data_IF_446586200318
#
_entry.id   IF_446586200318
#
_cell.length_a   1.000
_cell.length_b   1.000
_cell.length_c   1.000
_cell.angle_alpha   90.00
_cell.angle_beta   90.00
_cell.angle_gamma   90.00
#
_symmetry.space_group_name_H-M   'P 1'
#
loop_
_entity.id
_entity.type
_entity.pdbx_description
1 polymer ?
#
# COMPACT_ATOMS: atom_id res chain seq x y z
N UNK A 1 35.40 -11.72 24.29
CA UNK A 1 34.69 -9.92 25.24
C UNK A 1 34.16 -9.61 24.11
N UNK A 2 34.99 -9.17 22.30
CA UNK A 2 33.88 -8.19 21.98
C UNK A 2 32.45 -8.70 21.52
N UNK A 3 32.25 -9.94 21.26
CA UNK A 3 31.10 -10.95 21.09
C UNK A 3 30.42 -10.26 22.09
N UNK A 4 30.20 -10.76 23.27
CA UNK A 4 29.75 -10.10 24.70
C UNK A 4 28.67 -8.68 24.40
N UNK A 5 29.61 -7.67 24.61
CA UNK A 5 29.53 -6.56 24.16
C UNK A 5 28.06 -6.09 22.99
N UNK A 6 28.52 -6.67 22.25
CA UNK A 6 27.54 -6.98 20.63
C UNK A 6 26.27 -7.13 21.03
N UNK A 7 26.01 -8.54 21.31
CA UNK A 7 24.88 -9.26 21.91
C UNK A 7 24.02 -7.79 23.20
N UNK A 8 25.00 -7.68 24.46
CA UNK A 8 24.61 -6.87 25.53
C UNK A 8 23.80 -5.62 25.00
N UNK A 9 24.41 -5.01 23.51
CA UNK A 9 23.62 -3.42 22.87
C UNK A 9 22.47 -3.99 22.06
N UNK A 10 22.36 -5.51 21.53
CA UNK A 10 21.24 -6.08 20.85
C UNK A 10 20.41 -6.53 21.72
N UNK A 11 20.12 -6.31 22.76
CA UNK A 11 19.22 -6.85 24.10
C UNK A 11 18.08 -6.37 23.91
N UNK A 12 18.27 -4.94 24.15
CA UNK A 12 17.18 -4.15 24.46
C UNK A 12 16.16 -4.35 23.20
N UNK A 13 16.78 -4.09 21.93
CA UNK A 13 15.77 -4.02 20.75
C UNK A 13 15.27 -5.40 20.83
N UNK A 14 16.15 -6.54 20.71
CA UNK A 14 15.36 -8.12 20.49
C UNK A 14 14.40 -8.49 21.93
N UNK A 15 14.38 -8.33 22.97
CA UNK A 15 13.14 -7.74 23.67
C UNK A 15 11.74 -7.02 23.25
N UNK A 16 11.95 -5.93 22.90
CA UNK A 16 11.33 -5.16 22.44
C UNK A 16 10.73 -6.33 20.97
N UNK A 17 11.05 -6.51 20.08
CA UNK A 17 11.05 -7.08 18.67
C UNK A 17 10.15 -8.14 19.31
N UNK A 18 10.83 -9.23 20.60
CA UNK A 18 10.58 -10.79 20.45
C UNK A 18 8.82 -10.00 21.11
N UNK A 19 9.22 -9.75 22.16
CA UNK A 19 7.85 -9.03 23.06
C UNK A 19 6.53 -8.45 22.34
N UNK A 20 6.95 -7.32 21.04
CA UNK A 20 5.94 -6.40 20.69
C UNK A 20 5.37 -7.12 19.10
N UNK A 21 6.44 -8.16 18.80
CA UNK A 21 6.40 -8.80 16.99
C UNK A 21 6.30 -10.09 16.99
N UNK A 22 6.95 -10.47 17.30
CA UNK A 22 7.29 -12.28 17.20
C UNK A 22 6.10 -12.80 18.55
N UNK A 23 6.57 -12.28 19.51
CA UNK A 23 5.73 -13.34 20.34
C UNK A 23 3.91 -13.06 20.11
N UNK A 24 2.91 -11.41 19.53
CA UNK A 24 1.77 -11.41 19.01
C UNK A 24 1.73 -12.09 17.70
N UNK A 25 2.46 -12.25 16.80
CA UNK A 25 2.23 -13.06 15.65
C UNK A 25 2.47 -14.94 15.79
N UNK A 26 3.50 -14.94 16.82
CA UNK A 26 2.80 -16.69 16.71
C UNK A 26 1.76 -16.89 17.86
N UNK A 27 1.41 -15.89 19.12
CA UNK A 27 0.22 -16.49 19.35
C UNK A 27 -1.14 -16.14 18.35
N UNK A 28 -0.80 -15.14 17.72
CA UNK A 28 -2.26 -15.24 16.21
C UNK A 28 -2.18 -16.41 15.89
N UNK A 29 -1.03 -17.15 15.14
CA UNK A 29 -0.67 -18.31 14.74
C UNK A 29 -1.29 -19.33 15.46
N UNK A 30 -1.18 -19.43 16.27
CA UNK A 30 -1.56 -20.69 17.38
C UNK A 30 -3.93 -19.96 17.85
N UNK A 31 -3.97 -19.00 17.86
CA UNK A 31 -5.35 -18.54 18.55
C UNK A 31 -5.69 -19.22 17.02
N UNK A 32 -5.72 -18.94 15.63
CA UNK A 32 -6.37 -19.21 14.45
C UNK A 32 -6.79 -21.00 14.39
N UNK A 33 -6.37 -21.53 15.36
CA UNK A 33 -6.14 -22.82 15.14
C UNK A 33 -7.55 -22.91 16.50
N UNK A 34 -7.74 -22.47 17.18
CA UNK A 34 -8.64 -22.19 18.35
C UNK A 34 -10.10 -21.80 17.91
N UNK A 35 -11.18 -22.12 19.04
CA UNK A 35 -12.48 -21.11 18.63
C UNK A 35 -12.45 -20.25 19.97
N UNK A 36 -12.69 -18.73 19.09
CA UNK A 36 -13.20 -17.63 20.10
C UNK A 36 -13.87 -17.98 21.59
N UNK A 37 -13.07 -17.82 22.34
CA UNK A 37 -13.60 -17.53 23.67
C UNK A 37 -14.73 -16.83 24.11
N UNK A 38 -15.74 -16.98 25.08
CA UNK A 38 -16.46 -16.25 25.26
C UNK A 38 -16.73 -16.46 27.38
N UNK A 39 -17.27 -15.18 27.79
CA UNK A 39 -17.58 -15.59 29.05
C UNK A 39 -18.72 -16.78 29.30
N UNK A 40 -19.20 -17.61 28.97
CA UNK A 40 -19.67 -18.77 29.05
C UNK A 40 -19.38 -19.81 28.16
N UNK A 41 -18.08 -20.04 27.32
CA UNK A 41 -17.75 -20.65 26.63
C UNK A 41 -15.82 -20.82 26.38
N UNK A 42 -15.23 -21.72 27.19
CA UNK A 42 -13.74 -20.87 27.12
C UNK A 42 -13.75 -21.53 25.51
N UNK A 43 -12.38 -21.32 25.33
CA UNK A 43 -11.68 -21.51 23.73
C UNK A 43 -11.46 -22.87 24.05
N UNK A 44 -11.56 -23.77 22.81
CA UNK A 44 -11.06 -24.95 22.52
C UNK A 44 -9.88 -25.23 21.39
N UNK A 45 -9.28 -25.89 21.20
CA UNK A 45 -8.82 -26.32 19.91
C UNK A 45 -9.99 -27.01 19.00
N UNK A 46 -9.89 -26.51 17.57
CA UNK A 46 -10.59 -26.99 16.67
C UNK A 46 -10.06 -27.20 15.41
N UNK A 47 -8.58 -26.68 15.53
CA UNK A 47 -7.88 -27.33 13.99
C UNK A 47 -8.05 -26.09 12.97
N UNK A 48 -8.65 -27.00 12.11
CA UNK A 48 -8.81 -25.99 10.55
C UNK A 48 -10.21 -25.73 10.33
N UNK A 49 -11.10 -26.07 11.52
CA UNK A 49 -12.70 -25.22 11.46
C UNK A 49 -12.56 -23.69 11.08
N UNK A 50 -11.86 -23.24 11.85
CA UNK A 50 -11.39 -21.87 11.15
C UNK A 50 -11.36 -21.14 10.06
N UNK A 51 -10.76 -22.35 9.03
CA UNK A 51 -10.27 -21.87 7.91
C UNK A 51 -11.10 -22.80 6.53
N UNK A 52 -12.42 -23.23 6.95
CA UNK A 52 -12.85 -24.47 6.29
C UNK A 52 -14.49 -23.05 6.30
N UNK A 53 -15.01 -22.64 7.66
CA UNK A 53 -15.23 -21.53 7.61
C UNK A 53 -15.06 -20.25 6.68
N UNK A 54 -13.84 -19.94 6.92
CA UNK A 54 -13.31 -18.79 5.93
C UNK A 54 -13.50 -18.87 4.58
N UNK A 55 -13.16 -20.50 4.03
CA UNK A 55 -13.42 -20.64 2.68
C UNK A 55 -14.67 -20.72 1.85
N UNK A 56 -15.84 -20.62 2.93
CA UNK A 56 -17.62 -20.69 2.98
C UNK A 56 -17.81 -19.24 2.93
N UNK A 57 -17.06 -18.24 3.40
CA UNK A 57 -17.15 -16.94 3.40
C UNK A 57 -17.25 -15.86 2.48
N UNK A 58 -18.67 -15.39 1.76
CA UNK A 58 -18.75 -14.51 0.96
C UNK A 58 -17.88 -13.51 1.04
N UNK A 59 -18.01 -13.15 2.46
CA UNK A 59 -17.56 -11.17 2.41
C UNK A 59 -16.17 -11.32 2.55
N UNK A 60 -15.73 -12.94 2.64
CA UNK A 60 -14.41 -12.86 3.11
C UNK A 60 -13.49 -12.52 1.22
N UNK A 61 -14.56 -13.55 0.42
CA UNK A 61 -13.87 -13.25 -1.12
C UNK A 61 -14.52 -12.05 -1.96
N UNK A 62 -15.31 -11.51 -1.05
CA UNK A 62 -15.53 -9.86 -1.89
C UNK A 62 -14.46 -9.07 -1.39
N UNK A 63 -14.01 -9.29 -0.25
CA UNK A 63 -13.04 -8.17 0.50
C UNK A 63 -11.80 -8.35 -0.47
N UNK A 64 -11.16 -9.76 -0.66
CA UNK A 64 -10.45 -9.87 -1.11
C UNK A 64 -10.05 -10.11 -2.87
N UNK A 65 -11.35 -9.80 -3.03
CA UNK A 65 -11.27 -9.46 -4.66
C UNK A 65 -11.15 -8.01 -4.52
N UNK A 66 -11.68 -7.06 -3.83
CA UNK A 66 -11.52 -5.76 -3.30
C UNK A 66 -10.38 -4.91 -3.38
N UNK A 67 -9.22 -6.02 -2.74
CA UNK A 67 -7.84 -6.05 -2.33
C UNK A 67 -6.95 -6.10 -3.01
N UNK A 68 -7.87 -7.04 -4.29
CA UNK A 68 -6.70 -6.98 -5.70
C UNK A 68 -6.63 -6.68 -6.22
N UNK A 69 -8.44 -5.85 -6.67
CA UNK A 69 -8.67 -4.56 -7.72
C UNK A 69 -7.69 -3.49 -7.12
N UNK A 70 -8.10 -2.78 -5.68
CA UNK A 70 -7.12 -2.30 -4.91
C UNK A 70 -6.06 -2.09 -5.39
N UNK A 71 -5.10 -3.46 -5.07
CA UNK A 71 -3.85 -3.08 -5.71
C UNK A 71 -3.53 -3.24 -6.95
N UNK A 72 -4.37 -3.87 -7.84
CA UNK A 72 -4.18 -3.49 -9.39
C UNK A 72 -3.82 -2.60 -9.88
N UNK A 73 -5.00 -1.55 -9.18
CA UNK A 73 -5.27 0.47 -9.27
C UNK A 73 -3.95 0.74 -8.61
N UNK A 74 -3.83 0.77 -7.27
CA UNK A 74 -2.61 1.68 -6.95
C UNK A 74 -1.56 1.62 -7.27
N UNK A 75 -0.82 0.17 -7.33
CA UNK A 75 0.45 -0.11 -7.28
C UNK A 75 1.12 0.49 -8.56
N UNK A 76 0.88 0.13 -9.94
CA UNK A 76 1.03 0.07 -10.91
C UNK A 76 1.08 1.94 -11.51
N UNK A 77 -0.25 2.08 -10.60
CA UNK A 77 -0.33 3.95 -11.08
C UNK A 77 0.15 4.89 -10.34
N UNK A 78 0.69 4.20 -9.25
CA UNK A 78 1.27 5.31 -7.99
C UNK A 78 3.25 5.22 -8.76
N UNK A 79 3.33 3.79 -8.65
CA UNK A 79 4.82 3.70 -9.09
C UNK A 79 5.25 4.40 -10.59
N UNK A 80 4.55 4.07 -11.63
CA UNK A 80 4.20 5.05 -12.86
C UNK A 80 4.24 6.31 -12.74
N UNK A 81 3.06 7.16 -11.94
CA UNK A 81 3.60 8.33 -11.38
C UNK A 81 4.52 8.95 -10.78
N UNK A 82 5.22 8.13 -9.84
CA UNK A 82 6.19 8.96 -8.88
C UNK A 82 7.40 8.86 -9.91
N UNK A 83 7.36 7.53 -10.67
CA UNK A 83 8.80 7.77 -11.83
C UNK A 83 8.44 8.88 -12.59
N UNK A 84 7.39 9.39 -13.35
CA UNK A 84 6.94 10.27 -14.39
C UNK A 84 7.40 11.75 -13.17
N UNK A 85 6.94 12.03 -12.59
CA UNK A 85 7.38 13.12 -11.15
C UNK A 85 8.57 13.56 -11.14
N UNK A 86 9.49 11.83 -10.16
CA UNK A 86 10.61 11.92 -10.15
C UNK A 86 11.73 12.92 -11.84
N UNK A 87 11.50 11.65 -12.83
CA UNK A 87 11.95 12.59 -13.78
C UNK A 87 11.50 13.83 -14.46
N UNK A 88 9.88 14.22 -14.11
CA UNK A 88 10.05 15.70 -14.43
C UNK A 88 11.10 16.96 -13.44
N UNK A 89 10.80 16.22 -12.22
CA UNK A 89 11.63 17.23 -11.47
C UNK A 89 12.94 17.07 -11.33
N UNK A 90 13.73 15.86 -11.79
CA UNK A 90 15.44 15.82 -12.06
C UNK A 90 15.69 16.61 -12.88
N UNK A 91 15.30 16.89 -14.19
CA UNK A 91 15.39 17.95 -15.25
C UNK A 91 15.69 19.44 -14.58
N UNK A 92 16.16 20.55 -15.30
CA UNK A 92 16.68 21.94 -14.60
C UNK A 92 15.29 22.24 -14.97
N UNK A 93 14.88 22.46 -14.05
CA UNK A 93 13.62 23.11 -13.55
C UNK A 93 13.86 24.45 -13.02
N UNK A 94 12.76 25.67 -13.30
CA UNK A 94 12.78 27.11 -12.44
C UNK A 94 11.72 26.46 -11.34
N UNK A 95 12.50 26.80 -10.28
CA UNK A 95 11.42 26.48 -8.74
C UNK A 95 11.53 25.23 -8.70
N UNK A 96 12.20 24.38 -9.14
CA UNK A 96 12.37 22.89 -8.42
C UNK A 96 11.71 22.67 -7.10
N UNK A 97 12.61 23.14 -6.08
CA UNK A 97 11.96 22.84 -4.94
C UNK A 97 10.80 23.04 -4.51
N UNK A 98 9.84 24.05 -5.10
CA UNK A 98 8.83 24.08 -4.79
C UNK A 98 7.98 23.01 -5.78
N UNK A 99 8.15 22.79 -6.69
CA UNK A 99 7.44 21.53 -6.92
C UNK A 99 7.81 20.09 -6.68
N UNK A 100 9.04 20.06 -5.83
CA UNK A 100 9.36 18.76 -5.51
C UNK A 100 8.54 18.94 -4.21
N UNK A 101 8.72 20.07 -3.35
CA UNK A 101 7.99 20.37 -2.05
C UNK A 101 6.29 20.36 -2.22
N UNK A 102 5.79 20.66 -3.48
CA UNK A 102 4.07 20.10 -3.73
C UNK A 102 3.93 18.68 -3.92
N UNK A 103 4.62 18.19 -4.50
CA UNK A 103 4.68 16.71 -4.59
C UNK A 103 4.78 16.05 -3.46
N UNK A 104 5.58 16.29 -2.62
CA UNK A 104 5.88 16.11 -1.82
C UNK A 104 4.94 15.81 -0.23
N UNK A 105 4.12 17.31 -0.45
CA UNK A 105 3.37 17.72 0.35
C UNK A 105 2.14 16.60 0.92
N UNK A 106 1.73 16.23 0.35
CA UNK A 106 0.69 14.59 0.65
C UNK A 106 1.25 14.14 1.55
N UNK A 107 2.40 13.44 1.35
CA UNK A 107 2.76 12.54 2.00
C UNK A 107 3.25 12.45 3.48
N UNK A 108 3.50 13.94 3.84
CA UNK A 108 3.78 14.15 5.41
C UNK A 108 2.20 14.72 6.05
N UNK A 109 1.10 14.62 5.49
CA UNK A 109 0.20 14.92 6.31
C UNK A 109 -0.26 13.40 6.82
N UNK A 110 -1.09 13.24 7.82
CA UNK A 110 -1.38 11.94 8.48
C UNK A 110 -2.44 11.23 7.75
N UNK A 111 -3.23 10.05 7.41
CA UNK A 111 -3.67 9.37 6.30
C UNK A 111 -5.05 10.09 6.71
N UNK A 112 -5.88 9.98 7.98
CA UNK A 112 -7.07 10.40 8.36
C UNK A 112 -7.30 12.16 7.78
N UNK A 113 -6.39 12.79 7.95
CA UNK A 113 -6.25 14.78 7.21
C UNK A 113 -6.67 14.66 6.18
N UNK A 114 -5.78 13.62 5.37
CA UNK A 114 -5.96 13.35 3.88
C UNK A 114 -7.00 12.84 3.50
N UNK A 115 -7.67 11.53 4.34
CA UNK A 115 -8.99 11.37 3.85
C UNK A 115 -10.70 12.25 4.04
N UNK A 116 -10.16 13.28 5.14
CA UNK A 116 -11.14 14.07 5.67
C UNK A 116 -11.32 15.37 4.03
N UNK A 117 -9.85 15.80 4.07
CA UNK A 117 -10.05 16.89 2.59
C UNK A 117 -10.29 15.55 1.26
N UNK A 118 -10.51 14.56 1.32
CA UNK A 118 -11.02 13.91 -0.08
C UNK A 118 -12.81 13.82 0.20
N UNK A 119 -13.20 13.75 1.22
CA UNK A 119 -14.54 13.49 1.96
C UNK A 119 -15.25 14.37 1.36
N UNK A 120 -14.87 15.95 1.77
CA UNK A 120 -15.15 17.66 0.73
C UNK A 120 -15.07 17.13 -0.54
N UNK A 121 -13.56 16.56 -1.43
CA UNK A 121 -13.72 16.56 -2.80
C UNK A 121 -15.20 15.69 -3.19
N UNK A 122 -15.13 14.44 -2.67
CA UNK A 122 -16.68 13.57 -3.04
C UNK A 122 -17.66 13.96 -2.11
N UNK A 123 -18.53 14.70 -1.89
CA UNK A 123 -19.40 15.30 -1.15
C UNK A 123 -20.40 15.76 -2.43
N UNK A 124 -21.33 15.06 -2.24
CA UNK A 124 -22.28 15.63 -3.81
C UNK A 124 -22.54 16.98 -3.51
N UNK A 125 -22.74 17.32 -4.35
CA UNK A 125 -23.31 18.84 -4.72
C UNK A 125 -22.66 20.10 -4.72
N UNK A 126 -22.09 19.98 -3.37
CA UNK A 126 -21.07 20.74 -3.19
C UNK A 126 -19.29 20.86 -3.05
N UNK A 127 -18.84 19.10 -3.22
CA UNK A 127 -17.74 18.68 -3.46
C UNK A 127 -16.66 19.22 -4.95
N UNK A 128 -15.64 19.14 -4.84
CA UNK A 128 -15.29 19.92 -5.70
C UNK A 128 -15.26 19.29 -7.16
N UNK A 129 -15.65 17.79 -7.18
CA UNK A 129 -15.50 16.65 -8.00
C UNK A 129 -16.95 17.44 -8.76
N UNK A 130 -17.67 17.32 -8.23
CA UNK A 130 -19.50 17.77 -8.39
C UNK A 130 -19.71 19.16 -9.15
N UNK A 131 -18.58 19.98 -8.61
CA UNK A 131 -18.41 21.65 -9.07
C UNK A 131 -18.16 21.79 -10.28
N UNK A 132 -16.81 20.92 -10.35
CA UNK A 132 -16.25 20.45 -11.38
C UNK A 132 -17.23 20.29 -12.76
N UNK A 133 -17.87 18.96 -12.58
CA UNK A 133 -18.23 18.30 -13.37
C UNK A 133 -19.46 19.07 -13.63
N UNK A 134 -20.30 19.88 -13.01
CA UNK A 134 -21.67 20.86 -13.37
C UNK A 134 -20.90 21.63 -14.45
N UNK A 135 -19.73 22.45 -14.46
CA UNK A 135 -19.47 23.22 -15.66
C UNK A 135 -19.01 22.39 -17.07
N UNK A 136 -19.38 21.19 -16.86
CA UNK A 136 -18.97 20.14 -17.98
C UNK A 136 -20.29 19.71 -18.27
N UNK A 137 -21.81 20.12 -17.90
CA UNK A 137 -22.89 19.52 -17.47
C UNK A 137 -23.18 17.86 -16.70
N UNK A 138 -21.84 17.57 -16.44
CA UNK A 138 -22.23 16.10 -15.70
C UNK A 138 -23.14 16.37 -14.24
N UNK A 139 -23.73 15.68 -14.39
CA UNK A 139 -24.77 15.88 -13.33
C UNK A 139 -23.83 15.48 -11.59
N UNK A 140 -24.48 15.93 -10.35
CA UNK A 140 -24.14 15.52 -9.19
C UNK A 140 -24.58 14.02 -8.87
N UNK A 141 -23.31 12.88 -8.39
CA UNK A 141 -23.02 11.32 -8.27
C UNK A 141 -22.66 11.56 -6.95
N UNK A 142 -23.58 10.61 -6.08
CA UNK A 142 -22.90 10.16 -4.90
C UNK A 142 -21.58 9.35 -4.54
N UNK A 143 -20.75 9.50 -5.06
CA UNK A 143 -19.08 8.68 -5.24
C UNK A 143 -19.03 7.60 -4.57
N UNK A 144 -19.31 7.94 -3.24
CA UNK A 144 -18.86 7.51 -1.85
C UNK A 144 -19.97 6.15 -1.90
N UNK A 145 -21.10 6.55 -2.06
CA UNK A 145 -22.12 5.81 -1.73
C UNK A 145 -22.76 5.22 -2.80
N UNK A 146 -22.38 5.01 -4.15
CA UNK A 146 -22.48 4.01 -5.20
C UNK A 146 -20.95 2.83 -5.24
N UNK A 147 -21.80 1.71 -5.09
CA UNK A 147 -20.46 0.74 -4.89
C UNK A 147 -19.80 0.81 -6.49
N UNK A 148 -20.14 1.04 -7.29
CA UNK A 148 -19.27 0.63 -8.73
C UNK A 148 -17.99 2.25 -8.86
N UNK A 149 -18.37 2.97 -7.84
CA UNK A 149 -17.23 4.52 -7.72
C UNK A 149 -16.44 4.75 -6.67
N UNK A 150 -16.74 4.01 -5.54
CA UNK A 150 -16.06 3.87 -3.83
C UNK A 150 -14.51 3.13 -4.28
N UNK A 151 -14.20 2.53 -4.96
CA UNK A 151 -13.32 2.14 -4.49
C UNK A 151 -12.57 2.79 -5.30
N UNK A 152 -13.01 2.85 -6.73
CA UNK A 152 -11.72 3.94 -7.18
C UNK A 152 -11.59 5.37 -6.74
N UNK A 153 -12.39 5.94 -6.23
CA UNK A 153 -12.52 6.86 -5.26
C UNK A 153 -11.41 6.97 -3.99
N UNK A 154 -11.34 5.89 -3.43
CA UNK A 154 -10.57 5.03 -2.35
C UNK A 154 -8.95 5.40 -2.98
N UNK A 155 -8.84 4.40 -4.16
CA UNK A 155 -7.70 4.27 -4.90
C UNK A 155 -7.28 5.86 -5.74
N UNK A 156 -8.14 6.93 -6.14
CA UNK A 156 -7.36 7.92 -6.43
C UNK A 156 -6.94 8.98 -5.52
N UNK A 157 -7.44 8.99 -3.89
CA UNK A 157 -6.79 9.00 -2.88
C UNK A 157 -5.52 8.69 -2.53
N UNK A 158 -5.02 7.59 -2.95
CA UNK A 158 -4.16 6.48 -1.99
C UNK A 158 -2.70 6.86 -2.90
N UNK A 159 -3.21 6.99 -4.58
CA UNK A 159 -2.63 6.76 -5.54
C UNK A 159 -1.74 8.41 -5.65
N UNK A 160 -2.47 9.63 -5.22
CA UNK A 160 -2.35 10.95 -5.23
C UNK A 160 -1.14 11.19 -4.03
N UNK A 161 -1.81 10.49 -2.96
CA UNK A 161 -0.74 10.14 -1.94
C UNK A 161 0.76 9.60 -1.84
N UNK A 162 0.76 7.79 -2.06
CA UNK A 162 1.83 7.39 -2.05
C UNK A 162 2.90 7.79 -3.50
N UNK A 163 2.23 7.83 -4.78
CA UNK A 163 3.09 9.03 -5.76
C UNK A 163 4.17 9.71 -5.48
N UNK A 164 3.49 10.67 -4.16
CA UNK A 164 4.56 11.47 -3.42
C UNK A 164 5.75 11.16 -2.82
N UNK A 165 5.83 10.12 -1.92
CA UNK A 165 6.46 9.28 -1.58
C UNK A 165 7.28 8.73 -2.25
N UNK A 166 6.84 7.71 -3.12
CA UNK A 166 7.44 6.84 -4.09
C UNK A 166 8.48 8.16 -4.84
N UNK A 167 8.26 8.95 -5.31
CA UNK A 167 8.84 9.93 -6.23
C UNK A 167 10.74 10.35 -5.98
N UNK A 168 10.81 10.47 -4.28
CA UNK A 168 11.48 10.36 -3.72
C UNK A 168 12.43 9.51 -3.61
N UNK A 169 12.16 8.19 -3.55
CA UNK A 169 13.74 6.79 -3.86
C UNK A 169 13.57 6.97 -5.42
N UNK A 170 13.08 6.92 -6.26
CA UNK A 170 13.14 7.36 -8.35
C UNK A 170 13.98 8.46 -8.00
N UNK A 171 13.78 9.51 -7.20
CA UNK A 171 14.74 10.76 -7.48
C UNK A 171 16.28 10.72 -7.40
N UNK A 172 16.34 9.97 -6.12
CA UNK A 172 17.19 9.72 -5.16
C UNK A 172 18.17 8.55 -6.49
N UNK A 173 17.57 8.08 -6.94
CA UNK A 173 18.31 6.79 -8.12
C UNK A 173 18.75 7.47 -9.22
N UNK A 174 17.58 8.18 -9.75
CA UNK A 174 18.04 9.19 -11.08
C UNK A 174 19.44 10.09 -10.17
N UNK A 175 19.22 10.60 -9.57
CA UNK A 175 20.55 11.31 -8.89
C UNK A 175 21.26 10.71 -8.34
N UNK A 176 21.55 9.44 -8.67
CA UNK A 176 23.13 8.62 -8.42
C UNK A 176 23.37 8.45 -9.49
N UNK A 177 23.07 8.47 -10.73
CA UNK A 177 23.26 7.65 -12.16
C UNK A 177 24.43 8.81 -12.03
N UNK A 178 25.76 8.15 -13.14
CA UNK A 178 26.46 8.71 -13.33
C UNK A 178 26.29 9.99 -14.68
N UNK A 179 26.57 11.50 -14.62
CA UNK A 179 26.16 12.17 -15.87
C UNK A 179 26.96 12.03 -17.02
N UNK A 180 28.40 11.21 -17.31
CA UNK A 180 28.86 10.65 -18.29
C UNK A 180 27.84 9.72 -19.03
N UNK A 181 26.92 9.37 -18.48
CA UNK A 181 26.14 8.17 -19.37
C UNK A 181 25.16 8.92 -20.06
N UNK A 182 24.62 9.99 -19.75
CA UNK A 182 23.88 10.89 -20.35
C UNK A 182 24.52 11.34 -21.49
N UNK A 183 26.00 12.06 -21.55
CA UNK A 183 26.39 12.94 -22.49
C UNK A 183 27.23 12.21 -23.42
N UNK A 184 27.44 10.65 -23.01
CA UNK A 184 27.99 9.30 -24.53
C UNK A 184 26.41 9.57 -25.01
N UNK A 185 25.41 8.97 -24.38
CA UNK A 185 24.31 9.26 -25.19
C UNK A 185 23.94 10.25 -26.22
N UNK A 186 23.99 11.87 -25.73
CA UNK A 186 24.22 12.60 -26.27
C UNK A 186 25.19 12.54 -27.82
N UNK A 187 26.20 12.21 -27.67
CA UNK A 187 27.38 12.21 -28.39
C UNK A 187 27.28 11.41 -29.63
N UNK A 188 26.19 9.98 -29.40
CA UNK A 188 26.18 9.10 -29.99
C UNK A 188 24.66 9.64 -30.39
N UNK A 189 23.94 10.58 -30.17
CA UNK A 189 22.66 10.45 -31.24
C UNK A 189 21.60 9.92 -30.92
N UNK A 190 21.44 9.61 -29.26
CA UNK A 190 20.56 8.94 -28.71
C UNK A 190 19.14 9.67 -28.68
N UNK A 191 18.37 9.26 -28.71
CA UNK A 191 16.99 9.96 -28.26
C UNK A 191 16.49 10.07 -27.02
N UNK A 192 15.80 10.88 -26.15
CA UNK A 192 15.87 10.85 -24.56
C UNK A 192 14.77 9.56 -24.08
N UNK A 193 14.25 8.99 -25.06
CA UNK A 193 13.00 7.92 -24.98
C UNK A 193 13.98 7.02 -25.15
N UNK A 194 14.94 6.83 -26.59
CA UNK A 194 15.82 5.49 -26.31
C UNK A 194 17.00 5.36 -25.22
N UNK A 195 17.18 6.18 -24.71
CA UNK A 195 18.03 6.92 -23.51
C UNK A 195 17.51 6.30 -22.35
N UNK A 196 16.21 6.42 -22.09
CA UNK A 196 15.21 6.14 -20.75
C UNK A 196 15.19 4.43 -21.30
N UNK A 197 14.22 4.28 -21.82
CA UNK A 197 13.76 2.66 -22.21
C UNK A 197 15.28 1.72 -22.07
N UNK A 198 16.63 2.09 -22.39
CA UNK A 198 18.03 1.01 -22.23
C UNK A 198 19.30 1.22 -21.79
N UNK A 199 18.76 2.94 -20.83
CA UNK A 199 19.88 3.08 -19.94
C UNK A 199 19.21 3.07 -18.51
N UNK A 200 17.82 4.28 -18.26
CA UNK A 200 17.94 4.94 -17.11
C UNK A 200 16.69 4.15 -16.54
N UNK A 201 16.26 3.20 -17.45
CA UNK A 201 14.96 2.03 -16.72
C UNK A 201 15.31 0.86 -16.19
N UNK A 202 16.54 0.17 -16.66
CA UNK A 202 17.05 -0.46 -16.26
C UNK A 202 17.91 -0.63 -15.01
N UNK A 203 18.46 0.66 -14.76
CA UNK A 203 19.31 1.27 -13.63
C UNK A 203 18.67 1.73 -12.71
N UNK A 204 17.35 1.88 -12.90
CA UNK A 204 16.50 2.20 -11.61
C UNK A 204 15.65 0.95 -11.63
N UNK A 205 15.63 -0.33 -12.23
CA UNK A 205 15.01 -1.92 -11.58
C UNK A 205 15.25 -1.96 -10.47
N UNK A 206 16.40 -1.93 -9.06
CA UNK A 206 16.62 -2.18 -8.21
C UNK A 206 15.64 -1.25 -7.10
N UNK A 207 15.25 0.30 -7.54
CA UNK A 207 14.58 0.79 -6.97
C UNK A 207 13.40 0.63 -7.16
N UNK A 208 12.91 0.17 -8.44
CA UNK A 208 11.60 -0.24 -9.11
C UNK A 208 11.15 -1.61 -8.11
N UNK A 209 11.83 -2.57 -7.77
CA UNK A 209 11.33 -3.69 -6.74
C UNK A 209 11.31 -3.28 -5.24
N UNK A 210 12.12 -2.56 -4.93
CA UNK A 210 11.72 -1.57 -3.42
C UNK A 210 10.63 -1.44 -3.47
N UNK A 211 10.47 -0.30 -4.33
CA UNK A 211 9.36 0.60 -4.35
C UNK A 211 8.32 -0.45 -4.79
N UNK A 212 7.83 -1.39 -5.77
CA UNK A 212 7.22 -2.44 -5.81
C UNK A 212 6.53 -3.05 -4.46
N UNK A 213 7.76 -3.97 -3.98
CA UNK A 213 7.46 -4.68 -2.57
C UNK A 213 7.04 -3.70 -1.83
N UNK A 214 7.47 -2.41 -1.58
CA UNK A 214 6.79 -1.67 -0.31
C UNK A 214 5.30 -1.20 -0.59
N UNK A 215 4.60 -0.80 -2.05
CA UNK A 215 3.45 -0.50 -2.55
C UNK A 215 2.49 -1.23 -2.15
N UNK A 216 3.23 -2.82 -2.53
CA UNK A 216 2.50 -3.73 -2.17
C UNK A 216 1.70 -4.26 -0.90
N UNK A 217 3.07 -3.86 0.13
CA UNK A 217 2.61 -3.86 1.22
C UNK A 217 1.72 -2.90 2.14
N UNK A 218 1.62 -1.76 1.55
CA UNK A 218 1.29 -0.53 1.42
C UNK A 218 -0.59 -0.92 1.24
N UNK A 219 -0.59 -1.47 0.23
CA UNK A 219 -2.07 -1.79 -0.76
C UNK A 219 -2.99 -2.99 0.24
N UNK A 220 -2.11 -3.86 1.21
CA UNK A 220 -2.91 -4.23 2.34
C UNK A 220 -2.66 -4.10 3.59
N UNK A 221 -1.90 -3.16 3.84
CA UNK A 221 -1.82 -2.47 5.33
C UNK A 221 -2.43 -1.00 5.19
N UNK A 222 -2.99 -0.30 4.17
CA UNK A 222 -3.96 0.73 4.56
C UNK A 222 -5.09 0.86 4.97
N UNK A 223 -5.51 1.42 6.25
CA UNK A 223 -7.24 1.07 6.32
C UNK A 223 -7.58 2.47 7.28
N UNK A 224 -6.77 3.34 7.37
CA UNK A 224 -7.19 4.63 8.01
C UNK A 224 -8.31 5.42 7.20
N UNK A 225 -8.02 5.54 6.12
CA UNK A 225 -8.79 6.08 5.17
C UNK A 225 -9.75 5.18 5.22
N UNK A 226 -10.62 4.14 5.29
CA UNK A 226 -11.39 3.38 5.35
C UNK A 226 -12.86 3.84 5.99
N UNK A 227 -11.56 4.03 7.54
CA UNK A 227 -12.84 4.25 8.57
C UNK A 227 -13.10 6.09 9.04
N UNK A 228 -12.77 6.91 7.62
CA UNK A 228 -13.67 8.13 7.42
C UNK A 228 -14.17 8.31 6.12
N UNK A 229 -13.75 7.58 4.96
CA UNK A 229 -14.30 7.40 3.62
C UNK A 229 -15.23 7.09 3.57
N UNK A 230 -15.45 5.41 3.97
CA UNK A 230 -16.40 5.03 3.60
C UNK A 230 -17.01 3.68 4.35
N UNK A 231 -16.53 3.35 5.50
CA UNK A 231 -16.69 2.48 6.60
C UNK A 231 -16.70 1.26 5.79
N UNK A 232 -15.97 0.76 4.75
CA UNK A 232 -16.21 -0.02 4.18
C UNK A 232 -17.15 -0.74 3.03
N UNK A 233 -18.50 0.50 3.19
CA UNK A 233 -19.90 0.38 2.36
C UNK A 233 -19.30 1.28 1.35
N UNK A 234 -20.66 1.19 0.22
CA UNK A 234 -21.88 0.69 0.46
C UNK A 234 -21.20 -1.14 0.34
N UNK A 235 -22.72 -2.00 0.92
CA UNK A 235 -22.01 -3.77 0.82
C UNK A 235 -20.74 -4.09 0.54
N UNK A 236 -19.90 -3.75 1.59
CA UNK A 236 -18.27 -4.35 1.32
C UNK A 236 -17.97 -3.77 0.01
N UNK A 237 -18.33 -2.96 -0.61
CA UNK A 237 -17.97 -2.62 -1.75
C UNK A 237 -16.71 -2.33 -2.00
N UNK A 238 -15.88 -1.15 -0.93
CA UNK A 238 -14.99 -0.52 -0.42
C UNK A 238 -14.26 -1.19 0.69
N UNK A 239 -14.81 -2.73 1.08
CA UNK A 239 -14.29 -3.08 1.98
C UNK A 239 -12.48 -3.63 1.56
N UNK A 240 -11.82 -3.64 2.46
CA UNK A 240 -10.13 -4.30 2.78
C UNK A 240 -10.30 -5.22 3.28
N UNK A 241 -9.83 -5.87 3.06
CA UNK A 241 -9.28 -7.32 4.20
C UNK A 241 -8.77 -6.84 5.42
N UNK A 242 -7.42 -5.99 5.45
CA UNK A 242 -7.17 -5.47 7.34
C UNK A 242 -8.34 -4.40 7.69
N UNK A 243 -9.01 -4.10 6.96
CA UNK A 243 -10.96 -3.47 7.61
C UNK A 243 -11.77 -4.35 7.92
N UNK A 244 -11.77 -5.57 7.29
CA UNK A 244 -12.57 -6.68 7.41
C UNK A 244 -12.00 -7.36 8.71
N UNK A 245 -10.92 -7.37 9.01
CA UNK A 245 -10.38 -8.24 9.85
C UNK A 245 -10.26 -7.55 11.42
N UNK A 246 -9.98 -5.99 11.26
CA UNK A 246 -10.94 -4.91 12.53
C UNK A 246 -11.86 -4.81 12.89
N UNK A 247 -13.00 -5.37 11.75
CA UNK A 247 -14.30 -5.67 12.00
C UNK A 247 -14.74 -7.35 12.89
N UNK A 248 -14.18 -7.92 12.14
CA UNK A 248 -14.28 -9.49 12.97
C UNK A 248 -13.60 -9.17 14.33
N UNK A 249 -12.53 -8.51 14.43
CA UNK A 249 -11.63 -8.96 15.92
C UNK A 249 -12.57 -7.61 16.48
N UNK A 250 -12.92 -6.59 16.53
CA UNK A 250 -13.14 -5.44 17.56
C UNK A 250 -14.79 -5.58 17.58
N UNK A 251 -15.52 -5.51 16.22
CA UNK A 251 -17.10 -5.20 16.49
C UNK A 251 -17.70 -6.93 16.47
N UNK A 252 -17.49 -7.43 16.13
CA UNK A 252 -18.08 -8.74 16.18
C UNK A 252 -17.21 -9.21 17.39
N UNK A 253 -16.11 -8.93 17.58
CA UNK A 253 -15.40 -9.97 18.54
C UNK A 253 -15.18 -11.47 18.84
N UNK A 254 -15.36 -11.85 17.24
CA UNK A 254 -14.58 -13.14 16.90
C UNK A 254 -13.38 -13.17 16.65
N UNK A 255 -12.22 -13.15 17.62
CA UNK A 255 -10.87 -13.34 17.71
C UNK A 255 -10.10 -14.00 17.17
N UNK A 256 -10.59 -15.19 17.03
CA UNK A 256 -10.27 -16.94 16.96
C UNK A 256 -10.36 -16.51 15.08
N UNK A 257 -11.34 -16.42 14.75
CA UNK A 257 -11.92 -15.81 13.02
C UNK A 257 -11.29 -14.73 12.53
N UNK A 258 -10.80 -13.70 13.34
CA UNK A 258 -10.09 -12.26 13.19
C UNK A 258 -8.48 -13.09 13.03
N UNK A 259 -7.80 -13.83 14.03
CA UNK A 259 -6.51 -14.43 14.29
C UNK A 259 -6.52 -15.14 12.29
N UNK A 260 -7.35 -16.11 12.24
CA UNK A 260 -7.49 -16.52 11.02
C UNK A 260 -7.13 -15.90 9.15
N UNK A 261 -7.94 -14.79 9.55
CA UNK A 261 -7.73 -13.81 8.83
C UNK A 261 -6.76 -13.05 8.35
N UNK A 262 -5.80 -12.99 9.96
CA UNK A 262 -4.44 -12.36 9.68
C UNK A 262 -3.76 -13.34 8.97
N UNK A 263 -3.63 -14.34 9.32
CA UNK A 263 -2.82 -15.53 8.66
C UNK A 263 -2.97 -15.46 7.62
N UNK A 264 -3.76 -15.69 7.12
CA UNK A 264 -3.73 -15.72 5.95
C UNK A 264 -3.40 -14.55 4.98
N UNK A 265 -3.75 -13.04 5.64
CA UNK A 265 -3.17 -12.27 4.77
C UNK A 265 -1.60 -12.48 5.45
N UNK A 266 -1.18 -12.59 6.47
CA UNK A 266 0.08 -12.78 6.38
C UNK A 266 1.07 -13.77 5.32
N UNK A 267 0.47 -14.88 4.95
CA UNK A 267 0.44 -15.94 4.09
C UNK A 267 0.75 -15.27 2.51
N UNK A 268 -0.88 -14.29 2.36
CA UNK A 268 -0.51 -13.60 1.04
C UNK A 268 0.47 -12.75 0.91
N UNK A 269 0.63 -11.96 1.84
CA UNK A 269 1.59 -11.04 1.40
C UNK A 269 3.30 -11.47 1.32
N UNK A 270 3.76 -12.44 2.37
CA UNK A 270 4.63 -13.04 2.04
C UNK A 270 4.98 -13.69 0.22
N UNK A 271 3.79 -14.50 0.28
CA UNK A 271 4.26 -14.75 -1.28
C UNK A 271 4.03 -14.13 -2.30
N UNK A 272 3.41 -12.96 -1.59
CA UNK A 272 3.68 -11.74 -3.20
C UNK A 272 5.11 -11.14 -3.11
N UNK A 273 5.79 -11.21 -2.09
CA UNK A 273 6.99 -10.87 -1.45
C UNK A 273 7.81 -11.68 -2.32
N UNK A 274 7.68 -13.15 -2.01
CA UNK A 274 8.56 -14.10 -2.44
C UNK A 274 8.44 -14.20 -3.60
N UNK A 275 7.28 -13.98 -4.60
CA UNK A 275 7.18 -13.70 -5.96
C UNK A 275 7.39 -12.86 -6.64
N UNK A 276 7.72 -11.57 -6.55
CA UNK A 276 8.07 -10.33 -6.87
C UNK A 276 9.30 -10.42 -6.73
N UNK A 277 10.36 -10.66 -5.39
CA UNK A 277 11.97 -10.99 -5.48
C UNK A 277 11.86 -12.08 -6.38
N UNK A 278 11.41 -13.13 -6.68
CA UNK A 278 11.83 -14.58 -7.63
C UNK A 278 11.85 -13.48 -8.75
N UNK A 279 10.75 -12.69 -9.10
CA UNK A 279 10.32 -12.47 -11.18
C UNK A 279 11.14 -11.23 -10.99
N UNK A 280 11.61 -10.29 -10.34
CA UNK A 280 12.40 -8.71 -10.55
C UNK A 280 14.20 -9.14 -10.79
N UNK A 281 14.66 -10.24 -9.47
CA UNK A 281 15.99 -10.00 -8.97
C UNK A 281 16.43 -11.13 -10.37
N UNK A 282 15.89 -11.69 -11.09
CA UNK A 282 16.69 -12.24 -12.53
C UNK A 282 16.73 -10.95 -13.32
N UNK A 283 16.25 -9.42 -13.19
CA UNK A 283 15.95 -8.60 -14.48
C UNK A 283 17.19 -7.91 -13.83
N UNK A 284 17.57 -7.48 -12.42
CA UNK A 284 18.25 -7.09 -11.71
C UNK A 284 19.68 -7.46 -11.99
N UNK A 285 20.65 -5.99 -12.61
CA UNK A 285 21.77 -6.11 -12.09
C UNK A 285 22.40 -5.30 -11.11
N UNK A 286 22.68 -5.96 -10.22
CA UNK A 286 23.53 -5.17 -9.01
C UNK A 286 25.04 -4.47 -9.73
N UNK A 287 25.25 -3.99 -9.67
CA UNK A 287 26.95 -3.32 -10.02
C UNK A 287 27.65 -2.55 -8.54
#
# INVERSE_FOLDING_TARGET
MKHVYGWLLLTPAAILLIGFTHYPAAATLLDSLFSTGTAVRPSRFVGLENYAALAADPIFWQVLGNNFWFALGTIPTSIALAMLMAIWVNDRLPARALVRMAYFTPTVLPMIAVANIWLFFYTPQIGLLDQIGAKFGVASHNWLGDPHTVLACTMAMVIWKEAGFFMIFYLAALQSLAPELEEAARIEGASRWYFFRRVTFPLLMPTTLFVLVNATINSFKLVDHLFILTKGGPDNASSLLLYYIYQVAFSFFDTAYASTLTVVLLLLLASLALLQFQLVEKRVHYR
#
